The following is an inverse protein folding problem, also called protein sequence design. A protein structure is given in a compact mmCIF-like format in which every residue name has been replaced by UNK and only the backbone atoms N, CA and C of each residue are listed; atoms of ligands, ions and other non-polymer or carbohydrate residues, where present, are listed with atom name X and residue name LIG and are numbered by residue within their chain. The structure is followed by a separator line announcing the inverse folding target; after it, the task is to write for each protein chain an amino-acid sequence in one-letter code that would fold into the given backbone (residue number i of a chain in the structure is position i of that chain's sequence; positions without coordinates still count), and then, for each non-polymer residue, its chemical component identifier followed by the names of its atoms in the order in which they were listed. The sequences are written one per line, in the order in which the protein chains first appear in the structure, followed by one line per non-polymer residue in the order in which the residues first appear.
data_IF_275515347000
#
_entry.id   IF_275515347000
#
_cell.length_a   1.000
_cell.length_b   1.000
_cell.length_c   1.000
_cell.angle_alpha   90.00
_cell.angle_beta   90.00
_cell.angle_gamma   90.00
#
_symmetry.space_group_name_H-M   'P 1'
#
loop_
_entity.id
_entity.type
_entity.pdbx_description
1 polymer ?
#
# COMPACT_ATOMS: atom_id res chain seq x y z
N UNK A 1 43.71 7.23 -33.80
CA UNK A 1 45.27 6.65 -32.72
C UNK A 1 44.03 5.80 -32.45
N UNK A 2 43.51 4.64 -32.82
CA UNK A 2 44.85 3.43 -32.71
C UNK A 2 45.43 3.36 -31.12
N UNK A 3 44.73 2.22 -30.51
CA UNK A 3 45.71 0.46 -31.12
C UNK A 3 44.55 -0.87 -30.43
N UNK A 4 44.17 -1.36 -31.42
CA UNK A 4 43.60 -3.39 -31.23
C UNK A 4 45.27 -3.78 -30.58
N UNK A 5 44.70 -4.49 -29.21
CA UNK A 5 45.56 -5.99 -29.23
C UNK A 5 44.68 -7.47 -29.28
N UNK A 6 44.87 -7.85 -30.00
CA UNK A 6 44.13 -8.94 -30.24
C UNK A 6 45.74 -11.03 -29.44
N UNK A 7 44.71 -11.80 -28.81
CA UNK A 7 45.48 -12.73 -28.10
C UNK A 7 44.89 -13.56 -28.19
N UNK A 8 45.16 -14.77 -29.06
CA UNK A 8 44.66 -15.92 -29.18
C UNK A 8 45.82 -16.70 -28.11
N UNK A 9 45.18 -17.52 -27.22
CA UNK A 9 46.01 -18.64 -27.22
C UNK A 9 46.09 -20.04 -27.68
N UNK A 10 46.87 -20.15 -28.05
CA UNK A 10 47.10 -21.70 -28.84
C UNK A 10 47.32 -22.91 -27.76
N UNK A 11 46.66 -24.08 -28.17
CA UNK A 11 46.33 -25.49 -27.93
C UNK A 11 47.68 -26.08 -27.92
N UNK A 12 48.63 -26.62 -26.56
CA UNK A 12 50.02 -27.46 -27.48
C UNK A 12 49.50 -28.73 -27.20
N UNK A 13 49.72 -29.36 -27.89
CA UNK A 13 49.58 -31.16 -28.21
C UNK A 13 51.13 -31.19 -27.33
N UNK A 14 50.74 -32.69 -26.47
CA UNK A 14 52.22 -32.76 -25.99
C UNK A 14 52.42 -34.79 -26.58
N UNK A 15 52.97 -34.86 -27.23
CA UNK A 15 53.35 -36.05 -27.66
C UNK A 15 54.48 -36.67 -26.71
N UNK A 16 54.23 -37.48 -26.69
CA UNK A 16 55.46 -38.51 -25.70
C UNK A 16 56.00 -39.96 -26.73
N UNK A 17 56.86 -39.36 -27.56
CA UNK A 17 57.48 -40.17 -27.57
C UNK A 17 58.45 -41.32 -26.65
N UNK A 18 57.87 -42.64 -26.94
CA UNK A 18 58.88 -44.41 -26.16
C UNK A 18 59.17 -44.57 -27.52
N UNK A 19 60.59 -45.14 -27.47
CA UNK A 19 61.56 -46.19 -28.01
C UNK A 19 60.89 -47.35 -28.06
N UNK A 20 61.10 -48.13 -28.95
CA UNK A 20 60.85 -49.42 -29.31
C UNK A 20 62.43 -50.18 -28.49
N UNK A 21 62.37 -51.33 -28.52
CA UNK A 21 63.50 -51.90 -28.77
C UNK A 21 63.29 -53.14 -29.76
N UNK A 22 64.44 -53.45 -30.39
CA UNK A 22 64.29 -54.55 -31.46
C UNK A 22 64.65 -55.95 -30.85
N UNK A 23 64.32 -56.89 -31.36
CA UNK A 23 65.23 -58.71 -31.01
C UNK A 23 64.48 -59.23 -30.59
N UNK A 24 64.03 -60.38 -31.45
CA UNK A 24 64.32 -62.12 -31.63
C UNK A 24 63.36 -62.78 -32.32
N UNK A 25 64.08 -63.40 -33.41
CA UNK A 25 62.81 -64.14 -33.88
C UNK A 25 62.71 -65.93 -32.52
N UNK A 26 61.67 -66.43 -32.58
CA UNK A 26 61.82 -67.71 -32.70
C UNK A 26 60.29 -67.67 -33.27
N UNK A 27 60.81 -69.21 -33.71
CA UNK A 27 59.06 -70.00 -34.83
C UNK A 27 58.39 -71.08 -34.05
N UNK A 28 57.30 -70.73 -34.54
CA UNK A 28 56.58 -72.18 -34.36
C UNK A 28 54.94 -72.15 -33.74
N UNK A 29 54.32 -72.72 -34.32
CA UNK A 29 52.99 -73.25 -34.24
C UNK A 29 51.69 -72.47 -34.50
N UNK A 30 50.50 -72.90 -35.59
CA UNK A 30 49.92 -72.46 -35.88
C UNK A 30 48.40 -72.83 -34.89
N UNK A 31 47.97 -72.03 -34.01
CA UNK A 31 46.72 -72.18 -33.61
C UNK A 31 45.17 -70.89 -34.44
N UNK A 32 44.24 -71.72 -34.95
CA UNK A 32 43.56 -70.88 -35.49
C UNK A 32 43.01 -69.91 -34.65
N UNK A 33 43.16 -68.70 -34.95
CA UNK A 33 42.70 -67.53 -34.01
C UNK A 33 40.82 -67.85 -34.37
N UNK A 34 40.39 -67.96 -32.96
CA UNK A 34 38.85 -67.98 -33.11
C UNK A 34 38.69 -66.83 -33.53
N UNK A 35 37.55 -66.57 -34.20
CA UNK A 35 37.16 -64.96 -34.64
C UNK A 35 36.56 -64.53 -33.49
N UNK A 36 37.19 -63.24 -33.15
CA UNK A 36 36.47 -62.79 -32.17
C UNK A 36 35.33 -62.07 -32.73
N UNK A 37 34.37 -62.43 -31.84
CA UNK A 37 32.72 -62.28 -31.64
C UNK A 37 32.78 -60.91 -31.91
N UNK A 38 33.64 -59.73 -31.93
CA UNK A 38 33.54 -58.14 -32.05
C UNK A 38 33.16 -57.66 -33.35
N UNK A 39 33.37 -58.39 -34.63
CA UNK A 39 33.02 -58.33 -36.11
C UNK A 39 31.57 -58.57 -36.46
N UNK A 40 30.86 -59.38 -35.94
CA UNK A 40 29.91 -60.03 -36.26
C UNK A 40 28.28 -59.22 -36.50
N UNK A 41 28.39 -58.87 -37.56
CA UNK A 41 26.92 -57.94 -37.68
C UNK A 41 25.49 -57.85 -36.63
N UNK A 42 25.88 -59.60 -36.21
CA UNK A 42 24.43 -59.90 -35.56
C UNK A 42 24.51 -59.83 -33.63
N UNK A 43 25.86 -59.93 -33.52
CA UNK A 43 26.60 -59.43 -32.77
C UNK A 43 26.43 -57.81 -32.19
N UNK A 44 26.86 -57.28 -33.23
CA UNK A 44 26.42 -55.80 -32.98
C UNK A 44 25.19 -55.26 -32.76
N UNK A 45 23.84 -55.69 -33.53
CA UNK A 45 22.59 -55.62 -33.66
C UNK A 45 22.51 -55.98 -32.23
N UNK A 46 22.71 -57.05 -31.75
CA UNK A 46 22.26 -57.30 -30.36
C UNK A 46 22.71 -56.83 -29.49
N UNK A 47 23.89 -56.58 -29.61
CA UNK A 47 24.75 -55.05 -28.44
C UNK A 47 24.21 -54.03 -28.09
N UNK A 48 23.65 -53.96 -29.58
CA UNK A 48 23.40 -52.03 -29.83
C UNK A 48 21.52 -52.27 -29.43
N UNK A 49 20.99 -53.59 -29.27
CA UNK A 49 19.60 -53.76 -28.70
C UNK A 49 19.14 -53.57 -27.48
N UNK A 50 20.60 -54.48 -26.35
CA UNK A 50 20.59 -54.17 -25.23
C UNK A 50 21.33 -53.00 -24.49
N UNK A 51 21.95 -52.34 -25.44
CA UNK A 51 22.18 -51.09 -24.58
C UNK A 51 20.58 -50.17 -24.97
N UNK A 52 20.24 -50.59 -25.99
CA UNK A 52 18.95 -49.09 -25.90
C UNK A 52 18.34 -49.33 -24.99
N UNK A 53 17.55 -50.73 -24.78
CA UNK A 53 17.23 -51.38 -23.90
C UNK A 53 17.60 -50.96 -22.45
N UNK A 54 18.93 -51.39 -21.97
CA UNK A 54 19.04 -49.85 -20.80
C UNK A 54 19.27 -49.27 -20.53
N UNK A 55 19.41 -48.45 -21.78
CA UNK A 55 19.06 -47.05 -21.32
C UNK A 55 18.13 -46.55 -21.56
N UNK A 56 16.74 -47.18 -22.10
CA UNK A 56 15.14 -46.69 -21.82
C UNK A 56 15.25 -46.96 -20.16
N UNK A 57 15.55 -47.92 -19.54
CA UNK A 57 15.54 -49.06 -18.64
C UNK A 57 15.42 -47.77 -17.60
N UNK A 58 17.24 -47.20 -17.60
CA UNK A 58 17.59 -46.39 -16.79
C UNK A 58 16.56 -44.87 -17.23
N UNK A 59 16.19 -44.71 -18.06
CA UNK A 59 15.21 -43.62 -18.22
C UNK A 59 13.95 -43.44 -17.65
N UNK A 60 13.22 -44.68 -17.61
CA UNK A 60 12.36 -45.21 -16.87
C UNK A 60 12.07 -45.19 -15.29
N UNK A 61 13.72 -45.47 -14.83
CA UNK A 61 14.04 -45.81 -13.42
C UNK A 61 13.85 -43.85 -13.22
N UNK A 62 14.96 -43.50 -13.79
CA UNK A 62 14.93 -41.67 -13.41
C UNK A 62 13.52 -41.11 -13.50
N UNK A 63 13.41 -41.80 -14.32
CA UNK A 63 11.04 -40.48 -14.23
C UNK A 63 10.37 -41.22 -13.05
N UNK A 64 10.53 -42.51 -12.89
CA UNK A 64 10.15 -43.06 -11.78
C UNK A 64 11.10 -42.04 -10.40
N UNK A 65 11.85 -42.47 -10.12
CA UNK A 65 12.47 -41.29 -9.11
C UNK A 65 12.18 -39.98 -9.02
N UNK A 66 12.06 -39.15 -10.10
CA UNK A 66 11.51 -38.01 -10.18
C UNK A 66 10.24 -37.60 -10.00
N UNK A 67 9.18 -38.28 -10.58
CA UNK A 67 7.72 -38.02 -10.42
C UNK A 67 7.54 -38.52 -8.83
N UNK A 68 8.33 -39.80 -7.98
CA UNK A 68 8.20 -40.03 -6.44
C UNK A 68 8.58 -38.89 -5.84
N UNK A 69 10.20 -38.33 -6.65
CA UNK A 69 10.43 -37.35 -5.28
C UNK A 69 9.48 -36.16 -5.45
N UNK A 70 8.86 -35.36 -6.35
CA UNK A 70 8.24 -34.57 -6.56
C UNK A 70 7.25 -34.70 -5.95
N UNK A 71 6.27 -35.75 -6.08
CA UNK A 71 4.85 -36.52 -5.12
C UNK A 71 5.42 -36.14 -3.91
N UNK A 72 6.67 -36.81 -3.51
CA UNK A 72 7.03 -36.39 -2.16
C UNK A 72 7.09 -34.99 -1.73
N UNK A 73 7.53 -34.35 -2.48
CA UNK A 73 7.88 -32.57 -2.03
C UNK A 73 6.40 -31.97 -1.96
N UNK A 74 5.20 -32.35 -3.03
CA UNK A 74 4.20 -31.87 -2.70
C UNK A 74 3.44 -32.44 -1.34
N UNK A 75 3.90 -33.54 -1.22
CA UNK A 75 3.42 -34.38 0.20
C UNK A 75 4.14 -33.35 1.22
N UNK A 76 4.91 -33.16 1.03
CA UNK A 76 5.67 -32.62 2.31
C UNK A 76 5.40 -30.93 2.66
N UNK A 77 4.78 -30.14 1.23
CA UNK A 77 4.11 -28.95 1.15
C UNK A 77 3.00 -29.22 1.40
N UNK A 78 2.05 -30.03 1.46
CA UNK A 78 0.75 -30.27 2.13
C UNK A 78 0.39 -30.30 3.65
N UNK A 79 1.82 -31.33 3.92
CA UNK A 79 1.30 -31.51 5.31
C UNK A 79 2.36 -30.36 6.22
N UNK A 80 2.88 -30.00 5.69
CA UNK A 80 3.54 -28.27 6.47
C UNK A 80 2.31 -27.34 6.42
N UNK A 81 1.75 -26.86 5.73
CA UNK A 81 0.60 -26.16 5.57
C UNK A 81 -0.92 -26.56 6.37
N UNK A 82 -0.66 -28.32 6.91
CA UNK A 82 -1.94 -28.36 7.63
C UNK A 82 -1.29 -28.37 8.66
N UNK A 83 0.04 -28.00 9.83
CA UNK A 83 0.63 -28.52 10.94
C UNK A 83 1.10 -26.61 10.98
N UNK A 84 1.04 -25.69 10.29
CA UNK A 84 1.71 -24.37 10.95
C UNK A 84 0.22 -23.58 11.21
N UNK A 85 0.41 -22.65 12.20
CA UNK A 85 -0.56 -22.14 12.78
C UNK A 85 -0.80 -20.53 11.54
N UNK A 86 -2.23 -20.38 12.05
CA UNK A 86 -2.94 -19.56 10.74
C UNK A 86 -1.63 -17.85 11.33
N UNK A 87 -2.06 -17.59 10.52
CA UNK A 87 -1.87 -15.93 10.59
C UNK A 87 -2.72 -14.96 10.56
N UNK A 88 -3.17 -14.00 11.34
CA UNK A 88 -4.39 -13.05 11.29
C UNK A 88 -3.66 -12.52 10.47
N UNK A 89 -2.73 -11.76 10.56
CA UNK A 89 -2.32 -9.94 10.03
C UNK A 89 -0.65 -10.71 9.20
N UNK A 90 -0.72 -9.84 7.51
CA UNK A 90 0.76 -9.93 7.12
C UNK A 90 1.65 -8.86 7.25
N UNK A 91 2.85 -8.72 8.37
CA UNK A 91 3.54 -7.51 8.51
C UNK A 91 4.14 -7.08 6.60
N UNK A 92 4.26 -8.13 6.01
CA UNK A 92 4.94 -7.92 4.43
C UNK A 92 3.98 -6.76 3.43
N UNK A 93 2.77 -7.29 3.69
CA UNK A 93 1.53 -6.81 2.81
C UNK A 93 0.98 -5.87 3.78
N UNK A 94 0.70 -5.75 4.97
CA UNK A 94 0.05 -5.02 5.80
C UNK A 94 -1.12 -4.90 5.55
N UNK A 95 -1.99 -6.13 6.01
CA UNK A 95 -3.06 -6.28 5.42
C UNK A 95 -3.64 -7.51 6.21
N UNK A 96 -5.13 -7.62 7.08
CA UNK A 96 -5.21 -8.89 7.52
C UNK A 96 -5.45 -10.24 6.37
N UNK A 97 -4.91 -11.13 6.82
CA UNK A 97 -5.29 -12.42 6.02
C UNK A 97 -6.64 -13.26 6.29
N UNK A 98 -6.76 -13.97 4.93
CA UNK A 98 -8.25 -15.01 4.75
C UNK A 98 -7.90 -15.99 5.88
N UNK A 99 -9.15 -16.31 7.22
CA UNK A 99 -9.20 -17.00 8.10
C UNK A 99 -9.80 -18.12 6.88
N UNK A 100 -9.70 -19.09 8.23
CA UNK A 100 -10.61 -20.24 7.61
C UNK A 100 -11.82 -20.25 8.08
N UNK A 101 -12.22 -20.63 6.56
CA UNK A 101 -13.61 -20.18 6.21
C UNK A 101 -14.74 -21.61 6.81
N UNK A 102 -15.98 -20.48 7.20
CA UNK A 102 -16.80 -21.88 8.18
C UNK A 102 -17.63 -22.28 7.18
N UNK A 103 -17.70 -23.86 6.96
CA UNK A 103 -18.78 -24.42 6.12
C UNK A 103 -20.07 -24.44 6.67
N UNK A 104 -20.80 -23.76 5.72
CA UNK A 104 -22.12 -23.35 6.03
C UNK A 104 -23.05 -23.73 4.57
N UNK A 105 -24.17 -24.43 4.68
CA UNK A 105 -25.42 -24.96 3.85
C UNK A 105 -25.27 -23.56 2.62
N UNK A 106 -25.79 -22.38 3.32
CA UNK A 106 -25.53 -21.08 2.35
C UNK A 106 -24.29 -20.93 1.22
N UNK A 107 -23.17 -21.09 2.28
CA UNK A 107 -21.60 -20.71 1.59
C UNK A 107 -21.52 -21.96 0.68
N UNK A 108 -21.77 -22.83 0.85
CA UNK A 108 -21.84 -23.99 0.01
C UNK A 108 -22.95 -23.95 -1.46
N UNK A 109 -24.31 -23.99 -0.88
CA UNK A 109 -24.82 -23.55 -2.33
C UNK A 109 -24.74 -22.08 -3.27
N UNK A 110 -23.84 -20.61 -2.43
CA UNK A 110 -23.64 -19.77 -3.24
C UNK A 110 -22.33 -20.03 -3.63
N UNK A 111 -21.85 -20.66 -3.09
CA UNK A 111 -20.10 -21.02 -3.57
C UNK A 111 -19.02 -20.02 -3.14
N UNK A 112 -19.81 -19.47 -1.85
CA UNK A 112 -18.57 -18.34 -1.32
C UNK A 112 -17.47 -19.56 -0.39
N UNK A 113 -17.90 -20.09 0.29
CA UNK A 113 -17.30 -21.33 0.45
C UNK A 113 -15.60 -22.05 -0.31
N UNK A 114 -16.05 -21.79 -1.44
CA UNK A 114 -14.40 -21.97 -2.16
C UNK A 114 -13.78 -21.09 -2.80
N UNK A 115 -14.53 -19.78 -2.89
CA UNK A 115 -13.87 -18.68 -2.56
C UNK A 115 -12.91 -18.30 -1.42
N UNK A 116 -13.86 -18.36 -0.46
CA UNK A 116 -12.90 -18.12 0.57
C UNK A 116 -12.05 -19.18 0.93
N UNK A 117 -12.18 -20.26 0.72
CA UNK A 117 -10.84 -21.75 0.68
C UNK A 117 -10.38 -21.12 0.21
N UNK A 118 -10.36 -20.76 -1.16
CA UNK A 118 -9.26 -20.40 -2.58
C UNK A 118 -8.11 -19.38 -1.65
N UNK A 119 -8.99 -18.47 -1.13
CA UNK A 119 -8.42 -16.94 -0.35
C UNK A 119 -7.11 -17.41 0.94
N UNK A 120 -8.25 -18.18 1.42
CA UNK A 120 -7.56 -19.12 2.84
C UNK A 120 -6.14 -19.73 2.41
N UNK A 121 -6.20 -20.76 1.54
CA UNK A 121 -4.83 -21.51 1.35
C UNK A 121 -3.93 -20.79 0.47
N UNK A 122 -4.55 -19.62 -0.27
CA UNK A 122 -3.72 -18.73 -1.00
C UNK A 122 -3.03 -17.89 0.62
N UNK A 123 -3.51 -17.22 1.12
CA UNK A 123 -3.06 -16.72 2.25
C UNK A 123 -2.28 -17.17 3.48
N UNK A 124 -2.60 -18.20 3.76
CA UNK A 124 -1.97 -19.05 5.17
C UNK A 124 -0.77 -20.41 3.94
N UNK A 125 -0.34 -19.87 3.13
CA UNK A 125 0.89 -20.85 2.22
C UNK A 125 1.61 -20.21 3.36
N UNK A 126 2.57 -21.53 3.69
CA UNK A 126 4.02 -21.32 4.39
C UNK A 126 4.64 -20.70 3.40
N UNK A 127 5.26 -19.71 4.16
CA UNK A 127 6.52 -19.30 3.75
C UNK A 127 5.96 -18.31 2.38
N UNK A 128 4.73 -18.26 2.34
CA UNK A 128 4.18 -16.95 1.44
C UNK A 128 4.94 -15.44 0.62
N UNK A 129 5.52 -15.12 1.75
CA UNK A 129 6.20 -13.34 1.66
C UNK A 129 7.72 -14.11 1.23
N UNK A 130 8.19 -15.25 1.24
CA UNK A 130 9.22 -15.64 0.73
C UNK A 130 9.05 -16.08 -1.21
N UNK A 131 8.22 -16.33 -1.21
CA UNK A 131 7.65 -16.76 -2.34
C UNK A 131 7.37 -15.94 -3.20
N UNK A 132 6.57 -15.08 -3.01
CA UNK A 132 6.09 -13.64 -3.01
C UNK A 132 7.61 -12.77 -3.57
N UNK A 133 8.55 -13.02 -2.94
CA UNK A 133 10.05 -11.92 -3.16
C UNK A 133 10.98 -13.03 -4.27
N UNK A 134 10.80 -14.07 -4.70
CA UNK A 134 11.36 -15.30 -5.22
C UNK A 134 10.50 -15.05 -6.42
N UNK A 135 9.26 -14.81 -6.73
CA UNK A 135 8.62 -14.63 -7.51
C UNK A 135 9.13 -12.92 -8.29
N UNK A 136 8.84 -12.26 -7.58
CA UNK A 136 9.51 -10.68 -8.17
C UNK A 136 11.11 -10.45 -8.50
N UNK A 137 11.25 -11.53 -7.72
CA UNK A 137 13.19 -11.56 -8.58
C UNK A 137 13.40 -11.92 -9.74
N UNK A 138 12.76 -13.51 -9.84
CA UNK A 138 12.29 -14.00 -11.17
C UNK A 138 12.14 -13.03 -11.96
N UNK A 139 10.94 -12.12 -11.76
CA UNK A 139 10.19 -11.50 -13.17
C UNK A 139 10.86 -10.46 -13.51
N UNK A 140 11.77 -9.77 -12.40
CA UNK A 140 12.82 -8.60 -12.35
C UNK A 140 13.62 -9.56 -13.56
N UNK A 141 14.64 -10.59 -13.26
CA UNK A 141 15.72 -11.20 -14.22
C UNK A 141 14.93 -11.47 -15.89
N UNK A 142 13.65 -12.11 -15.22
CA UNK A 142 13.49 -11.47 -16.98
C UNK A 142 13.14 -10.61 -17.60
N UNK A 143 13.02 -9.16 -16.90
CA UNK A 143 13.46 -8.24 -17.33
C UNK A 143 11.63 -7.39 -17.39
N UNK A 144 11.15 -7.90 -16.12
CA UNK A 144 9.81 -7.28 -16.15
C UNK A 144 10.12 -6.05 -15.26
N UNK A 145 9.53 -4.65 -15.52
CA UNK A 145 9.76 -3.50 -14.96
C UNK A 145 8.23 -3.31 -13.88
N UNK A 146 7.75 -4.15 -13.45
CA UNK A 146 5.92 -3.41 -12.77
C UNK A 146 6.10 -5.10 -11.75
N UNK A 147 5.32 -4.84 -10.53
CA UNK A 147 4.81 -5.83 -9.79
C UNK A 147 3.60 -5.29 -9.53
N UNK A 148 2.15 -5.95 -9.67
CA UNK A 148 1.58 -5.15 -8.89
C UNK A 148 0.25 -4.51 -8.91
N UNK A 149 0.66 -3.61 -10.71
CA UNK A 149 0.54 -2.53 -10.68
C UNK A 149 1.76 -1.44 -10.07
N UNK A 150 2.67 -2.26 -9.47
CA UNK A 150 3.86 -0.96 -9.06
C UNK A 150 5.21 -0.75 -9.87
N UNK A 151 5.50 0.21 -10.42
CA UNK A 151 7.02 -0.42 -11.38
C UNK A 151 7.82 0.30 -10.34
N UNK A 152 8.84 -0.70 -10.47
CA UNK A 152 9.95 -0.99 -10.08
C UNK A 152 10.91 0.18 -10.97
N UNK A 153 10.85 1.27 -10.14
CA UNK A 153 11.39 2.70 -10.89
C UNK A 153 13.36 2.77 -10.73
N UNK A 154 13.75 4.01 -10.84
CA UNK A 154 15.27 4.15 -10.93
C UNK A 154 15.21 4.51 -9.19
N UNK A 155 16.07 4.53 -8.73
CA UNK A 155 17.16 5.04 -7.39
C UNK A 155 16.54 4.35 -6.16
N UNK A 156 15.29 3.06 -6.78
CA UNK A 156 15.28 2.48 -5.51
C UNK A 156 13.21 2.92 -4.84
N UNK A 157 13.11 3.32 -6.08
CA UNK A 157 11.76 4.53 -6.23
C UNK A 157 10.66 3.30 -6.39
N UNK A 158 9.57 2.89 -5.59
CA UNK A 158 7.96 2.08 -6.05
C UNK A 158 7.45 3.37 -6.71
N UNK A 159 6.50 3.34 -7.90
CA UNK A 159 5.64 4.26 -8.46
C UNK A 159 4.15 3.40 -9.00
N UNK A 160 3.32 3.90 -7.95
CA UNK A 160 2.04 3.29 -8.61
C UNK A 160 1.26 3.80 -9.71
N UNK A 161 1.16 3.27 -10.40
CA UNK A 161 0.71 3.75 -11.80
C UNK A 161 -0.80 4.59 -10.94
N UNK A 162 -1.16 6.04 -11.42
CA UNK A 162 -2.32 6.59 -11.54
C UNK A 162 -3.89 5.51 -11.97
N UNK A 163 -4.55 5.69 -11.30
CA UNK A 163 -5.58 4.93 -11.77
C UNK A 163 -6.92 5.64 -12.73
N UNK A 164 -7.60 5.15 -13.35
CA UNK A 164 -8.36 5.67 -14.02
C UNK A 164 -9.45 6.63 -13.17
N UNK A 165 -10.06 7.35 -13.70
CA UNK A 165 -11.25 8.40 -12.71
C UNK A 165 -12.48 7.60 -13.25
N UNK A 166 -12.78 7.20 -11.83
CA UNK A 166 -14.46 7.21 -12.48
C UNK A 166 -15.51 8.47 -12.23
N UNK A 167 -16.21 8.71 -13.93
CA UNK A 167 -16.89 9.81 -14.21
C UNK A 167 -18.21 9.78 -13.18
N UNK A 168 -18.56 8.90 -12.75
CA UNK A 168 -19.87 9.29 -12.54
C UNK A 168 -19.62 9.37 -10.67
N UNK A 169 -18.51 8.45 -10.27
CA UNK A 169 -18.18 9.33 -8.72
C UNK A 169 -17.90 10.46 -8.60
N UNK A 170 -16.82 11.36 -9.76
CA UNK A 170 -16.27 12.38 -9.73
C UNK A 170 -16.96 13.46 -9.94
N UNK A 171 -18.43 13.22 -10.85
CA UNK A 171 -19.30 14.42 -10.88
C UNK A 171 -20.51 14.34 -9.90
N UNK A 172 -20.71 13.26 -9.40
CA UNK A 172 -21.30 13.66 -8.34
C UNK A 172 -20.59 14.47 -7.04
N UNK A 173 -19.63 14.14 -6.89
CA UNK A 173 -18.24 14.54 -5.66
C UNK A 173 -18.50 16.08 -6.28
N UNK A 174 -18.14 16.45 -7.15
CA UNK A 174 -17.97 17.74 -7.64
C UNK A 174 -19.28 18.65 -7.29
N UNK A 175 -20.71 18.03 -7.76
CA UNK A 175 -21.94 18.51 -7.69
C UNK A 175 -22.44 18.96 -6.19
N UNK A 176 -21.73 18.06 -5.59
CA UNK A 176 -22.00 18.14 -4.04
C UNK A 176 -21.24 19.16 -3.46
N UNK A 177 -19.89 19.31 -3.95
CA UNK A 177 -19.23 20.55 -3.34
C UNK A 177 -19.60 21.66 -4.05
N UNK A 178 -20.06 21.90 -5.33
CA UNK A 178 -20.71 22.95 -6.35
C UNK A 178 -22.27 23.46 -4.51
N UNK A 179 -22.92 22.64 -4.89
CA UNK A 179 -23.90 23.03 -3.95
C UNK A 179 -23.16 23.08 -2.14
N UNK A 180 -22.64 22.73 -1.81
CA UNK A 180 -22.40 22.71 -0.53
C UNK A 180 -21.26 24.44 -0.33
N UNK A 181 -21.15 24.38 -1.60
CA UNK A 181 -20.50 25.81 -1.91
C UNK A 181 -21.15 27.54 -2.04
N UNK A 182 -22.80 26.73 -2.65
CA UNK A 182 -23.69 27.52 -3.16
C UNK A 182 -24.30 27.78 -2.12
N UNK A 183 -24.56 26.65 -0.71
CA UNK A 183 -25.36 27.13 0.17
C UNK A 183 -24.70 27.60 1.63
N UNK A 184 -23.51 27.87 1.64
CA UNK A 184 -22.26 28.37 2.51
C UNK A 184 -21.05 29.15 1.73
N UNK A 185 -21.98 30.47 1.44
CA UNK A 185 -21.18 31.47 0.47
C UNK A 185 -20.45 32.14 1.04
N UNK A 186 -20.89 32.15 2.62
CA UNK A 186 -19.69 32.99 3.28
C UNK A 186 -18.70 32.42 4.07
N UNK A 187 -18.08 31.32 3.72
CA UNK A 187 -17.28 30.54 3.35
C UNK A 187 -15.99 30.58 2.58
N UNK A 188 -15.08 30.65 3.41
CA UNK A 188 -13.54 30.48 2.44
C UNK A 188 -13.25 28.96 1.90
N UNK A 189 -13.82 29.01 0.52
CA UNK A 189 -13.48 26.97 0.11
C UNK A 189 -12.45 27.26 -0.94
N UNK A 190 -11.82 26.55 -0.35
CA UNK A 190 -10.24 25.79 -1.24
C UNK A 190 -10.44 24.47 -1.53
N UNK A 191 -9.80 23.58 -2.74
CA UNK A 191 -9.66 22.22 -3.34
C UNK A 191 -7.81 22.44 -2.97
N UNK A 192 -7.32 21.57 -2.58
CA UNK A 192 -6.22 21.18 -2.99
C UNK A 192 -5.97 19.48 -3.53
N UNK A 193 -5.34 19.80 -4.62
CA UNK A 193 -5.02 18.28 -4.98
C UNK A 193 -3.50 18.14 -5.69
N UNK A 194 -2.99 17.38 -4.51
CA UNK A 194 -1.90 16.30 -4.66
C UNK A 194 -1.61 15.06 -5.97
N UNK A 195 -0.75 15.78 -6.71
CA UNK A 195 -0.45 14.31 -7.54
C UNK A 195 0.09 13.45 -7.35
N UNK A 196 0.28 11.99 -7.95
CA UNK A 196 0.66 10.80 -7.61
C UNK A 196 2.11 10.77 -7.81
N UNK A 197 2.95 10.32 -7.20
CA UNK A 197 4.54 10.27 -7.53
C UNK A 197 4.78 9.92 -8.65
N UNK A 198 4.08 8.94 -9.43
CA UNK A 198 4.42 8.91 -10.74
C UNK A 198 4.65 10.14 -11.85
N UNK A 199 3.70 11.10 -11.77
CA UNK A 199 3.43 11.94 -12.49
C UNK A 199 4.75 13.17 -12.24
N UNK A 200 5.04 13.25 -11.24
CA UNK A 200 5.74 14.11 -10.52
C UNK A 200 7.46 13.72 -11.20
N UNK A 201 7.62 12.52 -10.24
CA UNK A 201 8.54 11.86 -10.46
C UNK A 201 8.86 11.34 -12.08
N UNK A 202 8.22 11.25 -12.90
CA UNK A 202 8.87 10.61 -14.38
C UNK A 202 10.07 10.24 -14.81
N UNK A 203 11.06 10.71 -14.64
CA UNK A 203 12.46 10.42 -14.71
C UNK A 203 12.37 9.26 -14.13
N UNK A 204 12.06 9.09 -13.32
CA UNK A 204 12.69 7.79 -12.60
C UNK A 204 11.58 6.26 -13.14
N UNK A 205 10.50 6.56 -13.62
CA UNK A 205 9.64 5.79 -14.35
C UNK A 205 10.66 4.71 -15.29
N UNK A 206 10.28 3.60 -15.20
CA UNK A 206 11.28 2.20 -16.24
C UNK A 206 10.64 3.36 -17.61
N UNK A 207 11.52 3.14 -18.55
CA UNK A 207 11.29 3.64 -20.33
C UNK A 207 9.95 2.68 -20.40
N UNK A 208 8.98 3.94 -21.26
CA UNK A 208 8.16 3.22 -22.25
C UNK A 208 7.06 2.61 -21.10
N UNK A 209 6.88 3.34 -19.59
CA UNK A 209 6.11 2.69 -18.93
C UNK A 209 4.94 3.39 -19.42
N UNK A 210 3.60 2.50 -19.53
CA UNK A 210 2.58 3.09 -19.27
C UNK A 210 1.63 3.96 -18.59
N UNK A 211 2.22 5.33 -18.28
CA UNK A 211 1.11 6.14 -17.27
C UNK A 211 0.45 7.12 -17.68
N UNK A 212 -0.99 7.04 -17.31
CA UNK A 212 -1.92 8.23 -17.54
C UNK A 212 -1.72 9.75 -17.18
N UNK A 213 -1.93 10.38 -17.71
CA UNK A 213 -1.69 12.24 -17.76
C UNK A 213 -2.74 12.40 -16.39
N UNK A 214 -2.24 12.18 -15.32
CA UNK A 214 -3.27 12.53 -14.44
C UNK A 214 -3.75 13.84 -13.43
N UNK A 215 -2.57 14.80 -14.36
CA UNK A 215 -2.53 16.57 -14.55
C UNK A 215 -3.84 16.75 -15.64
N UNK A 216 -4.12 16.37 -16.66
CA UNK A 216 -5.28 16.27 -17.14
C UNK A 216 -6.03 16.14 -16.81
N UNK A 217 -6.34 15.37 -15.93
CA UNK A 217 -7.25 14.32 -15.01
C UNK A 217 -7.59 15.60 -13.56
N UNK A 218 -6.85 16.65 -13.26
CA UNK A 218 -7.21 17.06 -12.20
C UNK A 218 -7.47 18.22 -13.26
N UNK A 219 -6.73 18.64 -14.13
CA UNK A 219 -7.42 20.06 -14.72
C UNK A 219 -8.95 19.69 -14.87
N UNK A 220 -8.98 18.59 -15.80
CA UNK A 220 -10.57 18.25 -16.33
C UNK A 220 -11.74 18.36 -15.32
N UNK A 221 -11.40 17.79 -13.81
CA UNK A 221 -11.83 18.18 -12.48
C UNK A 221 -12.11 19.35 -12.01
N UNK A 222 -11.01 20.32 -12.02
CA UNK A 222 -10.78 21.41 -11.49
C UNK A 222 -11.87 22.48 -12.81
N UNK A 223 -11.79 22.02 -13.92
CA UNK A 223 -12.90 23.19 -14.76
C UNK A 223 -14.64 23.25 -14.34
N UNK A 224 -14.68 21.63 -13.68
CA UNK A 224 -16.24 21.80 -13.12
C UNK A 224 -16.36 22.16 -11.63
N UNK A 225 -15.29 22.82 -11.13
CA UNK A 225 -15.54 23.45 -10.01
C UNK A 225 -16.30 24.89 -9.95
N UNK A 226 -17.11 24.86 -8.98
CA UNK A 226 -17.98 26.39 -8.94
C UNK A 226 -16.54 27.31 -8.88
N UNK A 227 -16.52 28.72 -9.52
CA UNK A 227 -15.95 29.84 -9.31
C UNK A 227 -15.95 29.84 -7.25
N UNK A 228 -16.73 29.66 -6.81
CA UNK A 228 -16.80 29.99 -5.26
C UNK A 228 -15.79 29.01 -4.43
N UNK A 229 -15.36 27.69 -5.11
CA UNK A 229 -14.02 27.28 -4.35
C UNK A 229 -12.58 26.90 -5.48
N UNK A 230 -11.83 27.86 -4.75
CA UNK A 230 -10.75 28.20 -5.08
C UNK A 230 -10.16 26.80 -5.37
N UNK A 231 -9.60 26.55 -6.65
CA UNK A 231 -8.62 25.45 -6.90
C UNK A 231 -7.39 25.75 -6.52
N UNK A 232 -6.38 24.81 -6.43
CA UNK A 232 -4.75 24.67 -5.81
C UNK A 232 -4.04 23.46 -6.30
N UNK A 233 -3.21 23.67 -7.20
CA UNK A 233 -2.66 22.23 -7.82
C UNK A 233 -1.26 22.20 -6.92
N UNK A 234 -0.73 21.17 -6.57
CA UNK A 234 0.54 21.13 -5.43
C UNK A 234 1.83 20.63 -7.00
N UNK A 235 0.86 20.48 -8.10
CA UNK A 235 2.02 19.78 -9.14
C UNK A 235 3.28 21.06 -9.41
N UNK A 236 2.76 22.00 -9.72
CA UNK A 236 4.15 23.05 -9.83
C UNK A 236 5.24 23.50 -9.01
N UNK A 237 4.36 23.33 -7.80
CA UNK A 237 5.41 23.20 -6.58
C UNK A 237 6.45 21.74 -6.62
N UNK A 238 5.92 20.81 -6.47
CA UNK A 238 6.55 19.65 -6.40
C UNK A 238 7.40 19.32 -7.26
N UNK A 239 7.26 20.02 -8.91
CA UNK A 239 7.69 19.81 -9.95
C UNK A 239 9.00 20.31 -9.71
N UNK A 240 8.94 21.95 -9.59
CA UNK A 240 10.35 22.10 -8.79
C UNK A 240 11.17 21.82 -7.92
N UNK A 241 10.64 20.89 -7.41
CA UNK A 241 11.91 20.19 -6.31
C UNK A 241 11.93 18.39 -6.63
N UNK A 242 11.34 18.09 -7.64
CA UNK A 242 11.40 16.28 -8.24
C UNK A 242 12.87 15.89 -8.15
N UNK A 243 13.77 17.00 -8.21
CA UNK A 243 15.31 16.37 -7.92
C UNK A 243 15.29 16.06 -6.28
N UNK A 244 14.78 16.55 -5.45
CA UNK A 244 14.57 16.13 -3.86
C UNK A 244 13.71 14.65 -3.43
N UNK A 245 13.90 15.02 -2.16
CA UNK A 245 13.10 13.58 -1.85
C UNK A 245 11.53 14.00 -1.05
N UNK A 246 10.52 14.50 -2.11
CA UNK A 246 9.33 14.93 -2.19
C UNK A 246 8.37 13.60 -2.05
N UNK A 247 8.61 12.68 -2.40
CA UNK A 247 7.81 11.52 -2.06
C UNK A 247 8.30 10.61 -1.34
N UNK A 248 7.98 9.33 -0.54
CA UNK A 248 8.35 8.20 -0.50
C UNK A 248 8.81 7.49 -1.44
N UNK A 249 9.87 6.22 -1.25
CA UNK A 249 10.33 5.29 -2.33
C UNK A 249 9.17 4.15 -1.76
N UNK A 250 9.23 3.86 -0.85
CA UNK A 250 8.16 2.40 -0.37
C UNK A 250 6.58 2.94 -0.35
N UNK A 251 6.15 4.07 -0.12
CA UNK A 251 5.14 4.32 -0.07
C UNK A 251 4.45 5.70 -0.81
N UNK A 252 2.99 5.49 -1.16
CA UNK A 252 2.51 6.62 -2.18
C UNK A 252 2.51 8.29 -1.68
N UNK A 253 2.58 7.82 -0.05
CA UNK A 253 2.58 9.61 0.43
C UNK A 253 3.70 10.57 -0.30
N UNK A 254 3.77 11.90 -0.54
CA UNK A 254 4.44 12.70 -0.33
C UNK A 254 5.56 12.45 0.95
N UNK A 255 6.40 12.83 0.99
CA UNK A 255 7.30 13.42 2.49
C UNK A 255 6.71 14.56 2.99
N UNK A 256 7.29 15.06 4.09
CA UNK A 256 6.84 16.07 5.04
C UNK A 256 7.47 17.17 4.46
N UNK A 257 8.52 16.87 3.61
CA UNK A 257 9.42 17.87 2.62
C UNK A 257 7.86 18.55 1.29
N UNK A 258 8.10 17.71 0.91
CA UNK A 258 7.17 17.84 -0.35
C UNK A 258 5.55 18.46 -0.08
N UNK A 259 5.23 17.98 1.42
CA UNK A 259 3.97 18.92 1.89
C UNK A 259 4.33 20.11 2.06
N UNK A 260 5.87 20.37 3.06
CA UNK A 260 5.89 21.82 3.02
C UNK A 260 6.46 22.70 1.89
N UNK A 261 7.23 22.28 1.11
CA UNK A 261 6.74 22.90 -0.50
C UNK A 261 5.72 23.65 -0.74
N UNK A 262 4.64 22.28 -0.87
CA UNK A 262 3.05 22.82 -1.44
C UNK A 262 2.89 23.45 -0.45
N UNK A 263 2.81 23.78 0.98
CA UNK A 263 2.30 24.34 1.95
C UNK A 263 2.30 25.99 1.60
N UNK A 264 3.80 25.67 1.28
CA UNK A 264 4.85 27.34 0.87
C UNK A 264 4.11 28.16 -0.09
N UNK A 265 3.89 27.22 -1.50
CA UNK A 265 3.66 27.52 -2.88
C UNK A 265 2.20 27.93 -2.36
N UNK A 266 1.37 27.30 -1.68
CA UNK A 266 -0.23 27.43 -1.82
C UNK A 266 -0.78 28.69 -0.37
N UNK A 267 0.37 29.17 0.44
CA UNK A 267 0.28 29.81 1.76
C UNK A 267 -0.76 30.99 1.48
N UNK A 268 -0.58 31.65 0.40
CA UNK A 268 -1.16 33.11 -0.19
C UNK A 268 -2.66 32.25 -0.51
N UNK A 269 -3.11 31.61 -1.31
CA UNK A 269 -3.93 31.41 -1.85
C UNK A 269 -4.62 30.59 -0.42
N UNK A 270 -4.31 30.05 0.62
CA UNK A 270 -5.11 29.43 1.60
C UNK A 270 -5.43 30.78 2.98
N UNK A 271 -4.94 32.16 2.43
CA UNK A 271 -4.67 32.99 3.57
C UNK A 271 -4.28 33.39 4.41
N UNK A 272 -3.45 32.99 4.08
CA UNK A 272 -1.97 33.00 5.33
C UNK A 272 -0.86 34.07 4.77
N UNK A 273 -0.61 35.50 5.09
CA UNK A 273 -0.18 36.09 4.33
C UNK A 273 1.52 36.21 4.73
N UNK A 274 2.45 35.30 5.78
CA UNK A 274 3.07 35.47 6.48
C UNK A 274 3.06 34.05 6.88
N UNK A 275 4.01 33.01 5.77
CA UNK A 275 4.20 31.79 6.28
C UNK A 275 5.49 31.41 7.24
N UNK A 276 4.87 30.64 8.34
CA UNK A 276 6.61 30.37 8.70
C UNK A 276 7.43 29.95 8.10
N UNK A 277 8.97 29.98 8.13
CA UNK A 277 9.91 29.77 7.37
C UNK A 277 10.74 29.03 8.11
N UNK A 278 10.72 29.12 9.67
CA UNK A 278 11.46 28.49 10.50
C UNK A 278 11.37 27.49 11.12
N UNK A 279 11.50 25.86 11.34
CA UNK A 279 11.14 24.71 11.54
C UNK A 279 12.60 24.03 12.39
N UNK A 280 12.06 23.39 12.95
CA UNK A 280 13.06 22.27 14.23
C UNK A 280 12.81 21.01 13.16
N UNK A 281 13.13 20.60 12.49
CA UNK A 281 13.29 19.15 12.11
C UNK A 281 13.96 17.93 12.30
N UNK A 282 13.01 17.06 12.58
CA UNK A 282 13.55 15.48 13.53
C UNK A 282 13.38 14.34 12.51
N UNK A 283 14.09 13.34 11.99
CA UNK A 283 13.87 12.73 11.81
C UNK A 283 13.27 11.12 12.87
N UNK A 284 12.33 10.75 12.91
CA UNK A 284 11.63 9.74 13.46
C UNK A 284 11.58 8.53 13.29
N UNK A 285 12.08 8.34 12.00
CA UNK A 285 12.58 6.94 11.70
C UNK A 285 12.98 7.19 10.76
N UNK A 286 14.20 5.94 10.04
CA UNK A 286 14.56 5.69 8.55
C UNK A 286 14.72 3.99 8.18
N UNK A 287 13.30 3.06 9.17
CA UNK A 287 13.39 1.86 8.54
C UNK A 287 11.80 1.59 7.98
N UNK A 288 11.52 2.97 7.55
CA UNK A 288 9.49 3.17 7.24
C UNK A 288 9.68 1.88 5.53
N UNK A 289 9.29 1.10 5.76
CA UNK A 289 8.54 0.49 4.86
C UNK A 289 6.73 0.46 4.35
N UNK A 290 6.50 1.07 3.46
CA UNK A 290 4.96 1.54 3.08
C UNK A 290 4.29 1.08 2.47
N UNK A 291 3.35 1.02 1.97
CA UNK A 291 2.46 0.26 1.07
C UNK A 291 2.84 0.10 0.08
N UNK A 292 3.29 0.77 -1.11
CA UNK A 292 3.82 0.43 -2.44
C UNK A 292 4.88 -0.74 -2.18
N UNK A 293 5.95 -0.93 -1.33
CA UNK A 293 6.74 -2.37 -0.64
C UNK A 293 5.81 -2.96 -0.23
N UNK A 294 5.08 -2.89 0.26
CA UNK A 294 3.55 -4.43 0.63
C UNK A 294 3.38 -4.73 -0.07
N UNK A 295 2.90 -4.05 -1.61
CA UNK A 295 2.05 -4.32 -2.86
C UNK A 295 2.71 -4.90 -4.08
N UNK A 296 4.15 -4.52 -4.18
CA UNK A 296 5.08 -4.95 -5.05
C UNK A 296 5.74 -6.20 -4.84
N UNK A 297 6.00 -6.16 -3.15
CA UNK A 297 6.74 -8.05 -2.30
C UNK A 297 8.33 -7.02 -2.85
N UNK A 298 8.14 -6.25 -2.76
CA UNK A 298 9.98 -5.01 -3.05
C UNK A 298 10.36 -4.42 -2.04
N UNK A 299 11.18 -5.15 -0.71
CA UNK A 299 12.04 -5.10 0.32
C UNK A 299 13.32 -4.13 -0.10
N UNK A 300 13.96 -3.52 -1.07
CA UNK A 300 14.97 -3.00 -1.82
C UNK A 300 15.17 -2.27 -0.73
N UNK A 301 14.50 -1.34 -0.29
CA UNK A 301 15.06 0.29 0.36
C UNK A 301 14.07 0.63 1.78
N UNK A 302 14.58 1.21 2.24
CA UNK A 302 13.57 1.75 3.80
C UNK A 302 13.38 3.10 3.68
N UNK A 303 12.83 4.01 4.29
CA UNK A 303 11.85 5.29 3.77
C UNK A 303 12.26 5.97 5.05
N UNK A 304 12.70 6.82 5.56
CA UNK A 304 12.86 8.04 6.41
C UNK A 304 11.96 9.25 6.78
N UNK A 305 11.09 9.36 7.67
CA UNK A 305 9.89 9.92 8.20
C UNK A 305 9.89 10.91 9.01
N UNK A 306 10.32 12.46 8.22
CA UNK A 306 10.11 13.63 9.22
C UNK A 306 9.20 14.57 9.68
N UNK A 307 9.07 14.62 10.78
CA UNK A 307 8.43 16.00 11.46
C UNK A 307 8.76 17.34 11.47
N UNK A 308 7.85 17.91 10.87
CA UNK A 308 8.38 19.31 11.18
C UNK A 308 7.76 20.03 12.48
N UNK A 309 8.61 20.74 13.43
CA UNK A 309 8.19 21.51 14.20
C UNK A 309 7.88 23.20 14.16
N UNK A 310 6.60 23.94 14.01
CA UNK A 310 6.88 25.34 13.83
C UNK A 310 7.66 26.16 14.68
N UNK A 311 8.97 27.56 14.47
CA UNK A 311 9.60 27.72 15.52
C UNK A 311 8.24 29.12 15.67
N UNK A 312 7.05 28.87 16.38
CA UNK A 312 6.00 29.68 17.00
C UNK A 312 5.76 29.51 18.64
N UNK A 313 5.25 30.12 18.70
CA UNK A 313 4.68 30.64 20.19
C UNK A 313 3.09 29.79 20.46
N UNK A 314 2.79 29.04 19.17
CA UNK A 314 1.70 28.45 19.15
C UNK A 314 1.52 27.62 19.65
N UNK A 315 0.50 27.11 20.63
CA UNK A 315 0.68 25.60 21.10
C UNK A 315 -0.95 25.06 21.13
N UNK A 316 -0.94 23.69 21.13
CA UNK A 316 -2.38 23.22 20.53
C UNK A 316 -2.36 21.82 21.58
N UNK A 317 -3.19 21.48 21.07
CA UNK A 317 -3.79 20.18 21.51
C UNK A 317 -5.05 19.35 20.54
N UNK A 318 -4.71 18.34 20.79
CA UNK A 318 -5.34 16.84 19.29
C UNK A 318 -6.68 16.36 20.18
N UNK A 319 -7.65 16.66 19.77
CA UNK A 319 -8.67 15.23 20.51
C UNK A 319 -9.41 14.70 19.34
N UNK A 320 -9.90 13.30 19.34
CA UNK A 320 -9.92 12.35 18.68
C UNK A 320 -11.95 12.03 18.96
N UNK A 321 -12.16 11.79 17.94
CA UNK A 321 -13.89 11.19 18.27
C UNK A 321 -14.20 10.42 18.82
N UNK A 322 -13.57 9.45 19.17
CA UNK A 322 -13.70 8.37 20.31
C UNK A 322 -12.85 8.95 21.34
N UNK A 323 -12.41 9.68 21.59
CA UNK A 323 -11.98 10.17 23.02
C UNK A 323 -12.33 11.54 23.30
N UNK A 324 -12.15 11.37 24.85
CA UNK A 324 -12.31 12.79 25.25
C UNK A 324 -10.79 13.15 26.08
N UNK A 325 -9.58 12.06 25.51
CA UNK A 325 -8.22 12.60 26.34
C UNK A 325 -7.67 13.77 25.27
N UNK A 326 -7.41 15.10 25.89
CA UNK A 326 -6.56 15.91 25.44
C UNK A 326 -5.03 15.71 24.93
N UNK A 327 -4.37 15.26 23.97
CA UNK A 327 -3.17 15.53 23.72
C UNK A 327 -2.40 16.14 22.85
N UNK A 328 -1.42 16.73 23.89
CA UNK A 328 -0.28 17.97 23.01
C UNK A 328 0.49 17.63 22.05
N UNK A 329 0.07 16.51 20.93
CA UNK A 329 0.66 16.19 20.18
C UNK A 329 0.32 15.97 19.08
N UNK A 330 1.13 15.75 17.87
CA UNK A 330 0.24 15.79 16.27
C UNK A 330 0.50 14.12 16.19
N UNK A 331 1.67 13.99 16.97
CA UNK A 331 2.40 12.53 16.48
C UNK A 331 2.24 11.46 17.34
N UNK A 332 2.05 10.09 17.38
CA UNK A 332 1.82 8.96 18.27
C UNK A 332 3.42 8.44 18.20
N UNK A 333 4.19 8.25 18.85
CA UNK A 333 5.67 7.64 18.98
C UNK A 333 5.23 5.96 19.18
N UNK A 334 4.05 5.55 19.46
CA UNK A 334 3.85 4.21 19.31
C UNK A 334 3.81 3.73 18.03
N UNK A 335 3.21 4.41 17.48
CA UNK A 335 3.03 3.65 15.79
C UNK A 335 4.71 3.35 14.75
N UNK A 336 5.79 4.42 15.86
CA UNK A 336 6.63 3.89 15.20
C UNK A 336 7.73 2.63 14.97
N UNK A 337 6.55 1.85 16.55
CA UNK A 337 6.90 0.78 16.77
C UNK A 337 5.85 -0.49 15.35
N UNK A 338 5.30 -0.07 14.71
CA UNK A 338 4.37 -0.50 13.93
C UNK A 338 4.66 -0.59 12.64
N UNK A 339 4.29 -1.68 11.38
CA UNK A 339 4.36 -2.01 10.04
C UNK A 339 4.29 -0.75 9.54
N UNK A 340 3.41 0.08 9.29
CA UNK A 340 2.66 1.26 9.07
C UNK A 340 3.27 2.35 10.03
N UNK A 341 4.26 3.01 10.15
CA UNK A 341 5.34 3.65 10.46
C UNK A 341 4.44 5.22 9.98
N UNK A 342 3.85 5.46 8.75
CA UNK A 342 3.62 6.41 8.56
C UNK A 342 2.20 7.07 9.65
N UNK A 343 1.95 5.90 10.23
CA UNK A 343 0.50 6.29 11.53
C UNK A 343 0.99 6.99 12.32
N UNK A 344 2.09 7.79 12.86
CA UNK A 344 2.93 8.57 13.28
C UNK A 344 2.23 9.74 13.95
N UNK A 345 1.73 10.34 12.21
CA UNK A 345 0.96 11.64 11.96
C UNK A 345 -0.63 10.97 12.88
N UNK A 346 -1.13 11.56 13.43
CA UNK A 346 -2.45 11.21 14.27
C UNK A 346 -2.83 9.90 14.82
N UNK A 347 -2.06 8.88 14.69
CA UNK A 347 -2.94 7.44 14.92
C UNK A 347 -3.04 6.99 13.75
N UNK A 348 -2.79 7.39 12.60
CA UNK A 348 -3.85 7.11 11.06
C UNK A 348 -4.76 8.06 10.94
N UNK A 349 -5.77 7.07 10.15
CA UNK A 349 -7.08 7.98 10.04
C UNK A 349 -8.06 7.42 11.03
N UNK A 350 -8.90 8.74 11.33
CA UNK A 350 -9.59 9.07 12.18
C UNK A 350 -11.27 9.38 11.65
N UNK A 351 -12.29 9.36 11.91
CA UNK A 351 -13.41 9.83 11.44
C UNK A 351 -13.42 11.47 11.56
N UNK A 352 -13.10 11.79 12.54
CA UNK A 352 -13.32 13.15 13.12
C UNK A 352 -11.95 13.49 13.64
N UNK A 353 -11.21 14.49 13.96
CA UNK A 353 -9.88 15.34 14.23
C UNK A 353 -9.96 16.79 14.70
N UNK A 354 -10.11 16.93 15.81
CA UNK A 354 -10.22 18.31 16.56
C UNK A 354 -9.06 18.83 16.78
N UNK A 355 -8.20 19.95 16.49
CA UNK A 355 -6.58 20.43 16.95
C UNK A 355 -7.25 21.98 17.26
N UNK A 356 -6.70 22.35 18.79
CA UNK A 356 -7.47 23.39 19.13
C UNK A 356 -5.97 24.12 19.70
N UNK A 357 -5.66 25.18 18.99
CA UNK A 357 -4.57 26.10 19.00
C UNK A 357 -4.64 27.49 19.50
N UNK A 358 -3.60 28.31 20.40
CA UNK A 358 -3.16 29.19 21.00
C UNK A 358 -3.36 30.35 20.13
N UNK A 359 -3.52 30.25 18.49
CA UNK A 359 -3.09 31.16 17.09
C UNK A 359 -4.44 32.60 18.13
N UNK A 360 -3.94 33.64 17.50
CA UNK A 360 -4.70 35.21 18.17
C UNK A 360 -5.36 34.95 16.65
N UNK A 361 -5.81 34.59 16.30
CA UNK A 361 -7.21 34.67 15.32
C UNK A 361 -8.54 34.03 15.40
N UNK A 362 -9.50 34.05 14.87
CA UNK A 362 -10.89 33.54 14.76
C UNK A 362 -11.10 32.79 13.76
N UNK A 363 -9.76 32.24 12.58
CA UNK A 363 -10.42 31.14 11.89
C UNK A 363 -10.25 29.76 11.93
N UNK A 364 -11.90 29.37 11.46
CA UNK A 364 -11.70 28.44 11.97
C UNK A 364 -11.61 26.96 10.78
N UNK A 365 -11.04 25.93 10.55
CA UNK A 365 -11.09 25.33 9.07
C UNK A 365 -11.87 24.11 9.58
N UNK A 366 -12.48 23.91 8.35
CA UNK A 366 -13.23 22.54 8.40
C UNK A 366 -12.45 21.51 7.25
N UNK A 367 -11.52 21.28 7.71
CA UNK A 367 -10.70 20.01 6.52
C UNK A 367 -11.31 18.72 5.86
N UNK A 368 -11.76 18.24 4.77
CA UNK A 368 -12.10 17.12 4.55
C UNK A 368 -11.09 16.43 3.85
N UNK A 369 -10.33 15.86 3.78
CA UNK A 369 -9.05 14.90 3.96
C UNK A 369 -9.38 13.54 3.56
N UNK A 370 -8.02 13.05 2.75
CA UNK A 370 -7.47 11.64 2.75
C UNK A 370 -6.42 11.62 3.79
N UNK A 371 -5.89 10.75 3.62
CA UNK A 371 -4.34 10.13 4.27
C UNK A 371 -3.44 11.40 4.06
N UNK A 372 -3.11 11.98 2.78
CA UNK A 372 -2.35 13.09 2.55
C UNK A 372 -2.04 14.27 3.53
N UNK A 373 -3.47 14.75 3.77
CA UNK A 373 -3.34 15.89 4.89
C UNK A 373 -2.65 15.34 6.13
N UNK A 374 -2.25 14.13 6.55
CA UNK A 374 -1.61 14.11 7.84
C UNK A 374 -0.66 14.73 7.76
N UNK A 375 0.46 14.42 7.22
CA UNK A 375 2.15 15.09 6.92
C UNK A 375 1.64 16.72 6.74
N UNK A 376 0.53 17.08 6.05
CA UNK A 376 0.67 18.39 5.69
C UNK A 376 -0.36 19.73 7.42
N UNK A 377 -1.17 19.04 7.85
CA UNK A 377 -1.66 19.72 8.93
C UNK A 377 -0.76 20.39 9.82
N UNK A 378 0.33 19.66 9.86
CA UNK A 378 2.11 20.48 10.70
C UNK A 378 2.02 21.93 10.52
N UNK A 379 1.78 22.10 9.07
CA UNK A 379 2.03 23.78 8.84
C UNK A 379 0.80 24.38 8.72
N UNK A 380 -0.01 23.79 8.95
CA UNK A 380 -1.32 24.84 9.35
C UNK A 380 -1.57 25.60 10.84
N UNK A 381 -1.06 24.64 11.66
CA UNK A 381 -1.24 24.97 13.23
C UNK A 381 -1.33 26.29 13.56
N UNK A 382 0.26 27.45 13.15
CA UNK A 382 0.12 28.14 13.34
C UNK A 382 -0.94 29.04 13.35
N UNK A 383 -1.73 29.06 11.99
CA UNK A 383 -2.53 30.09 11.46
C UNK A 383 -4.53 29.85 11.97
N UNK A 384 -5.05 29.11 12.47
CA UNK A 384 -6.39 28.84 13.04
C UNK A 384 -6.43 28.56 14.32
N UNK A 385 -7.14 29.22 14.78
CA UNK A 385 -7.80 28.82 16.33
C UNK A 385 -8.04 27.21 16.43
N UNK A 386 -8.80 27.18 15.55
CA UNK A 386 -9.43 25.40 15.47
C UNK A 386 -9.22 25.13 14.02
N UNK A 387 -8.97 23.54 13.96
CA UNK A 387 -8.66 22.78 12.80
C UNK A 387 -9.69 21.91 12.96
N UNK A 388 -10.92 21.15 12.33
CA UNK A 388 -11.87 20.19 12.55
C UNK A 388 -11.50 19.53 10.73
N UNK A 389 -10.47 18.63 11.26
CA UNK A 389 -10.34 17.64 9.79
C UNK A 389 -11.14 15.99 9.78
N UNK A 390 -12.11 15.84 8.80
CA UNK A 390 -13.45 15.18 8.75
C UNK A 390 -12.27 14.18 7.57
N UNK A 391 -12.71 12.81 7.74
CA UNK A 391 -12.24 12.01 6.56
C UNK A 391 -13.30 10.78 6.60
N UNK A 392 -14.03 11.44 5.18
CA UNK A 392 -15.19 10.64 4.62
C UNK A 392 -15.57 9.65 4.54
N UNK A 393 -14.59 8.63 4.87
CA UNK A 393 -14.60 6.97 4.29
C UNK A 393 -14.84 6.76 5.99
N UNK A 394 -15.14 7.25 6.60
CA UNK A 394 -14.71 7.05 8.39
C UNK A 394 -16.21 7.88 8.79
N UNK A 395 -16.56 8.63 8.23
CA UNK A 395 -17.44 9.59 8.98
C UNK A 395 -18.86 9.39 8.87
N UNK A 396 -19.46 8.90 9.60
CA UNK A 396 -21.00 9.04 9.11
C UNK A 396 -21.94 10.08 9.92
N UNK A 397 -21.79 11.03 10.80
CA UNK A 397 -22.11 12.07 11.56
C UNK A 397 -23.08 13.15 10.08
N UNK A 398 -23.68 13.90 11.07
CA UNK A 398 -24.41 14.75 10.30
C UNK A 398 -23.17 16.37 10.50
N UNK A 399 -23.00 16.62 9.72
CA UNK A 399 -21.92 18.30 9.63
C UNK A 399 -22.34 19.07 10.02
N UNK A 400 -23.82 19.33 10.35
CA UNK A 400 -24.58 20.31 11.20
C UNK A 400 -24.36 20.78 12.41
N UNK A 401 -24.15 20.22 13.14
CA UNK A 401 -23.07 20.26 14.51
C UNK A 401 -21.99 21.12 14.19
N UNK A 402 -21.38 21.13 13.39
CA UNK A 402 -19.74 21.49 12.91
C UNK A 402 -20.07 23.05 12.25
N UNK A 403 -20.86 22.63 11.26
CA UNK A 403 -21.11 24.21 10.36
C UNK A 403 -21.79 25.72 11.29
N UNK A 404 -23.12 24.57 12.34
CA UNK A 404 -23.84 25.36 13.25
C UNK A 404 -22.92 26.50 14.52
N UNK A 405 -22.15 25.67 15.22
CA UNK A 405 -21.65 25.66 16.66
C UNK A 405 -20.12 25.97 16.66
N UNK A 406 -19.45 25.56 15.55
CA UNK A 406 -17.79 25.67 15.77
C UNK A 406 -17.05 27.61 14.72
N UNK A 407 -18.09 27.63 14.99
CA UNK A 407 -17.89 29.04 13.93
C UNK A 407 -16.71 28.95 12.59
N UNK A 408 -17.00 27.97 11.74
CA UNK A 408 -16.74 27.77 10.50
C UNK A 408 -16.14 29.15 9.97
N UNK A 409 -15.26 29.38 9.24
CA UNK A 409 -14.16 30.25 8.28
C UNK A 409 -13.85 29.60 7.21
N UNK A 410 -13.37 28.47 7.13
CA UNK A 410 -12.73 28.20 5.79
C UNK A 410 -12.71 27.35 5.62
N UNK A 411 -12.97 26.18 4.76
CA UNK A 411 -12.86 24.89 4.29
C UNK A 411 -12.12 24.42 3.54
N UNK A 412 -11.39 23.17 3.26
CA UNK A 412 -10.00 22.69 2.49
C UNK A 412 -10.22 21.60 2.27
N UNK A 413 -10.72 21.01 1.05
CA UNK A 413 -10.81 19.72 0.58
C UNK A 413 -9.42 19.42 -0.04
N UNK A 414 -8.46 18.31 0.72
CA UNK A 414 -7.00 18.25 0.74
C UNK A 414 -7.46 16.71 0.38
N UNK A 415 -6.57 16.61 -0.95
CA UNK A 415 -6.73 14.80 -1.39
C UNK A 415 -5.59 14.54 -2.45
N UNK A 416 -5.11 13.40 -2.60
CA UNK A 416 -4.66 12.70 -3.30
C UNK A 416 -5.40 13.07 -4.31
N UNK A 417 -4.93 13.07 -6.04
CA UNK A 417 -5.91 13.11 -7.15
C UNK A 417 -6.51 11.51 -6.87
N UNK A 418 -5.73 10.55 -6.86
CA UNK A 418 -5.79 9.44 -7.37
C UNK A 418 -7.44 9.13 -5.87
N UNK A 419 -7.26 9.06 -5.00
CA UNK A 419 -8.27 9.17 -4.41
C UNK A 419 -9.67 10.11 -4.64
N UNK A 420 -9.02 11.27 -5.11
CA UNK A 420 -10.33 12.48 -5.29
C UNK A 420 -10.94 11.88 -6.57
N UNK A 421 -10.48 11.56 -7.93
CA UNK A 421 -11.14 11.44 -9.04
C UNK A 421 -11.80 10.08 -9.13
N UNK A 422 -11.76 9.13 -7.98
CA UNK A 422 -12.74 8.03 -7.65
C UNK A 422 -13.48 7.47 -6.74
N UNK A 423 -13.89 8.60 -5.56
CA UNK A 423 -13.68 8.63 -4.28
C UNK A 423 -15.47 9.38 -3.66
N UNK A 424 -16.37 8.25 -3.79
CA UNK A 424 -17.85 8.83 -3.37
C UNK A 424 -18.18 9.58 -2.20
N UNK A 425 -17.11 8.99 -1.22
CA UNK A 425 -17.28 9.41 0.27
C UNK A 425 -17.29 10.63 0.67
N UNK A 426 -16.96 11.67 0.44
CA UNK A 426 -16.85 13.15 0.42
C UNK A 426 -18.48 13.25 -0.24
N UNK A 427 -18.78 12.64 -1.04
CA UNK A 427 -20.22 12.74 -1.92
C UNK A 427 -21.54 12.76 -0.79
N UNK A 428 -21.13 11.77 -0.13
CA UNK A 428 -22.54 11.13 0.97
C UNK A 428 -21.96 12.56 1.95
N UNK A 429 -21.11 12.44 2.52
CA UNK A 429 -20.76 13.56 3.99
C UNK A 429 -21.71 14.80 3.83
N UNK A 430 -21.42 15.52 2.19
CA UNK A 430 -21.80 16.59 1.78
C UNK A 430 -23.52 16.41 2.08
N UNK A 431 -23.79 15.41 1.09
CA UNK A 431 -25.31 15.16 1.24
C UNK A 431 -25.94 15.09 2.66
N UNK A 432 -25.69 15.36 3.55
CA UNK A 432 -25.95 15.08 4.76
C UNK A 432 -26.44 16.42 5.63
N UNK A 433 -25.39 17.31 4.95
CA UNK A 433 -25.67 18.78 4.95
C UNK A 433 -26.87 19.58 4.42
N UNK A 434 -26.50 19.00 3.12
CA UNK A 434 -28.00 19.66 2.13
C UNK A 434 -29.28 19.38 2.46
N UNK A 435 -29.73 17.78 3.50
CA UNK A 435 -30.71 17.62 3.40
C UNK A 435 -31.32 18.20 4.44
N UNK A 436 -31.16 19.20 5.33
CA UNK A 436 -31.62 19.40 6.59
C UNK A 436 -31.84 21.36 6.04
N UNK A 437 -30.90 21.73 5.31
CA UNK A 437 -31.19 23.59 4.89
C UNK A 437 -32.45 23.23 4.09
N UNK A 438 -33.48 22.11 4.05
CA UNK A 438 -34.55 22.01 3.16
C UNK A 438 -35.91 21.85 3.87
N UNK A 439 -35.63 21.66 5.12
CA UNK A 439 -37.21 21.55 6.19
C UNK A 439 -37.15 22.73 6.47
N UNK A 440 -38.52 23.94 5.85
CA UNK A 440 -39.18 24.85 6.41
C UNK A 440 -39.42 24.69 7.95
N UNK A 441 -38.58 25.51 8.94
CA UNK A 441 -39.81 25.78 10.22
C UNK A 441 -40.86 26.14 9.94
N UNK A 442 -41.44 25.46 10.23
CA UNK A 442 -43.57 25.47 10.34
C UNK A 442 -44.14 24.45 10.38
N UNK A 443 -44.55 23.75 11.23
CA UNK A 443 -45.89 23.46 11.66
C UNK A 443 -46.23 23.26 13.44
N UNK A 444 -45.90 24.55 14.30
CA UNK A 444 -46.54 24.18 15.59
C UNK A 444 -48.26 23.81 15.09
N UNK A 445 -48.40 22.19 15.46
CA UNK A 445 -50.10 22.27 15.04
C UNK A 445 -50.44 20.99 16.62
N UNK A 446 -50.73 21.59 17.70
CA UNK A 446 -51.87 20.64 18.47
C UNK A 446 -52.18 19.85 17.85
N UNK A 447 -52.36 18.40 18.51
CA UNK A 447 -53.10 17.77 19.87
C UNK A 447 -53.20 16.26 19.89
N UNK A 448 -53.08 16.00 20.85
CA UNK A 448 -52.64 14.31 21.14
C UNK A 448 -53.79 13.57 21.41
N UNK A 449 -53.32 12.90 20.45
CA UNK A 449 -54.03 11.22 20.47
C UNK A 449 -53.86 9.99 21.36
N UNK A 450 -54.40 9.69 22.34
CA UNK A 450 -53.98 8.07 22.74
C UNK A 450 -53.86 7.59 22.05
N UNK A 451 -52.89 6.39 21.77
CA UNK A 451 -53.65 5.16 21.69
C UNK A 451 -52.68 4.22 22.50
N UNK A 452 -52.88 3.44 23.64
CA UNK A 452 -52.14 2.20 24.14
C UNK A 452 -51.91 0.96 23.24
N UNK A 453 -50.29 0.89 23.04
CA UNK A 453 -50.28 -0.71 22.92
C UNK A 453 -49.26 -1.38 24.00
N UNK A 454 -49.19 -2.30 24.65
CA UNK A 454 -48.58 -2.72 25.51
C UNK A 454 -47.25 -3.68 24.66
N UNK A 455 -46.37 -3.01 25.77
CA UNK A 455 -45.08 -4.12 24.47
C UNK A 455 -44.80 -4.45 25.48
N UNK A 456 -44.29 -6.18 25.74
CA UNK A 456 -43.92 -6.54 26.75
C UNK A 456 -42.09 -6.50 26.96
N UNK A 457 -41.65 -6.17 28.17
CA UNK A 457 -40.30 -6.08 28.64
C UNK A 457 -39.65 -7.83 28.81
N UNK A 458 -38.71 -7.77 28.10
CA UNK A 458 -37.92 -9.37 28.20
C UNK A 458 -36.79 -9.27 29.76
N UNK A 459 -37.35 -10.28 30.27
CA UNK A 459 -36.65 -10.40 31.99
C UNK A 459 -35.03 -10.28 31.64
N UNK A 460 -35.03 -9.66 32.66
CA UNK A 460 -33.40 -9.18 33.38
C UNK A 460 -32.93 -10.66 33.91
N UNK A 461 -32.29 -11.45 33.83
CA UNK A 461 -31.12 -12.87 34.43
C UNK A 461 -30.03 -12.06 35.20
N UNK A 462 -30.59 -12.03 36.26
CA UNK A 462 -29.32 -12.05 37.50
C UNK A 462 -28.52 -13.15 37.71
N UNK A 463 -27.32 -12.83 37.66
CA UNK A 463 -26.05 -13.75 38.29
C UNK A 463 -25.19 -12.88 39.33
N UNK A 464 -25.69 -12.46 40.84
CA UNK A 464 -24.50 -12.47 41.78
C UNK A 464 -24.00 -13.30 41.49
N UNK A 465 -22.16 -13.36 41.38
CA UNK A 465 -20.78 -14.24 41.77
C UNK A 465 -20.05 -13.16 42.57
N UNK A 466 -20.34 -13.15 43.91
CA UNK A 466 -19.25 -12.73 44.15
C UNK A 466 -17.69 -13.37 44.09
N UNK A 467 -16.69 -12.62 43.42
CA UNK A 467 -15.19 -13.26 44.54
C UNK A 467 -14.72 -12.41 45.10
N UNK A 468 -14.27 -12.79 46.48
CA UNK A 468 -13.22 -12.15 47.75
C UNK A 468 -12.02 -11.88 46.37
N UNK A 469 -11.62 -10.69 47.39
CA UNK A 469 -9.97 -10.36 46.84
C UNK A 469 -8.99 -10.48 48.73
N UNK A 470 -8.43 -11.36 48.40
CA UNK A 470 -7.38 -11.63 49.59
C UNK A 470 -6.24 -10.41 49.16
N UNK A 471 -5.70 -9.61 49.84
CA UNK A 471 -4.16 -8.69 49.60
C UNK A 471 -3.39 -9.96 50.39
N UNK A 472 -2.21 -9.59 49.67
CA UNK A 472 -0.79 -9.87 50.61
C UNK A 472 -0.25 -9.03 50.96
N UNK A 473 -0.04 -9.01 52.48
CA UNK A 473 0.68 -8.47 53.28
C UNK A 473 2.83 -8.49 52.76
N UNK A 474 3.11 -7.42 52.86
CA UNK A 474 4.62 -6.78 52.42
C UNK A 474 4.93 -8.16 53.74
N UNK A 475 6.11 -8.75 53.18
CA UNK A 475 7.44 -8.62 53.94
C UNK A 475 8.63 -8.54 53.06
#
# INVERSE_FOLDING_TARGET
MDSTINQSASVQDNAAHTTRPEGSEAAGNGTAASPQPQNDPQYRIAAAKKRRRMVRQRRATHNVILAGAFLLILLLFFLINLFVQDRDFSDAENRKLAQKPQLTTASLLDGSYFSDLTSYTADQFFGRDRWMSMKLKAETLMGRKDASGIYLGKDDYLLGAPETPDPEALSRTIGRINSFAATHSDLSMRMLLVPDAAMILSDKLPKNAPVRDQLADMDAASAQLSSSVQFISAADALSSHSDEYIYYKTDHHWTSLGAYYTFTAAAGQLGIATPVSNYDTYTVTDSFEGTLSSKSGSHRTKDSIDIYQPKSDVTYYVTYADSTQRICSLYQSECLNVKDKYTVFFGGNHPKVEISTTANNERVLLLFKDSYANSFVQFLTPYYQKIIMIDPRYYYDSLDSILTSEGVTDVLFLYSADTFLRDTALADVLETADTQAAVPADTESSDPVHSESSVQEPAVLDSTAESSVTEPTAE
#
